data_IF_472196837460
#
_entry.id   IF_472196837460
#
_cell.length_a   1.000
_cell.length_b   1.000
_cell.length_c   1.000
_cell.angle_alpha   90.00
_cell.angle_beta   90.00
_cell.angle_gamma   90.00
#
_symmetry.space_group_name_H-M   'P 1'
#
loop_
_entity.id
_entity.type
_entity.pdbx_description
1 polymer ?
#
# COMPACT_ATOMS: atom_id res chain seq x y z
N UNK A 1 3.75 18.39 8.02
CA UNK A 1 2.88 17.31 8.35
C UNK A 1 3.68 16.15 8.92
N UNK A 2 3.37 14.84 10.01
CA UNK A 2 3.86 14.29 10.67
C UNK A 2 3.99 13.02 9.88
N UNK A 3 4.79 12.17 9.97
CA UNK A 3 4.96 10.85 8.97
C UNK A 3 4.25 10.33 9.42
N UNK A 4 3.59 10.01 10.68
CA UNK A 4 2.51 9.60 10.98
C UNK A 4 1.07 9.68 10.40
N UNK A 5 0.97 11.31 10.03
CA UNK A 5 -0.11 11.56 9.51
C UNK A 5 -0.55 11.46 7.57
N UNK A 6 1.03 11.23 6.97
CA UNK A 6 1.06 10.73 5.87
C UNK A 6 0.93 9.26 5.77
N UNK A 7 1.75 8.70 6.45
CA UNK A 7 1.16 7.31 6.57
C UNK A 7 -0.63 6.86 6.79
N UNK A 8 -1.04 7.87 7.79
CA UNK A 8 -2.83 7.59 7.88
C UNK A 8 -2.93 8.05 6.73
N UNK A 9 -2.83 9.01 6.02
CA UNK A 9 -3.54 9.66 4.57
C UNK A 9 -2.94 8.44 3.70
N UNK A 10 -1.77 8.32 3.62
CA UNK A 10 -1.41 7.10 2.73
C UNK A 10 -2.86 5.74 2.41
N UNK A 11 -3.07 5.52 3.93
CA UNK A 11 -3.70 4.50 3.95
C UNK A 11 -5.16 4.22 3.69
N UNK A 12 -5.53 5.32 3.66
CA UNK A 12 -7.36 5.73 3.65
C UNK A 12 -7.08 6.17 2.21
N UNK A 13 -6.32 6.44 1.51
CA UNK A 13 -6.38 6.75 -0.15
C UNK A 13 -6.21 4.99 -0.68
N UNK A 14 -5.24 4.66 0.15
CA UNK A 14 -5.00 3.31 -0.49
C UNK A 14 -6.39 2.36 -0.34
N UNK A 15 -6.75 1.94 0.57
CA UNK A 15 -8.33 1.81 0.88
C UNK A 15 -8.97 2.01 -0.12
N UNK A 16 -9.53 3.14 0.39
CA UNK A 16 -10.03 3.84 -1.09
C UNK A 16 -10.26 3.29 -2.40
N UNK A 17 -9.02 3.61 -3.10
CA UNK A 17 -8.88 3.50 -4.37
C UNK A 17 -8.80 1.37 -4.44
N UNK A 18 -8.05 0.82 -3.25
CA UNK A 18 -8.61 -0.78 -3.67
C UNK A 18 -10.11 -1.47 -3.68
N UNK A 19 -10.86 -0.89 -2.44
CA UNK A 19 -12.74 -1.43 -2.17
C UNK A 19 -13.40 -0.47 -2.90
N UNK A 20 -13.37 1.08 -3.81
CA UNK A 20 -13.96 1.62 -4.24
C UNK A 20 -13.34 1.74 -5.34
N UNK A 21 -12.52 2.22 -6.03
CA UNK A 21 -12.10 2.67 -7.07
C UNK A 21 -11.67 1.35 -7.90
N UNK A 22 -11.28 -0.17 -7.48
CA UNK A 22 -10.67 -0.79 -8.02
C UNK A 22 -12.14 -1.44 -8.70
N UNK A 23 -13.03 -1.84 -8.22
CA UNK A 23 -13.98 -2.91 -8.74
C UNK A 23 -14.96 -1.80 -10.21
N UNK A 24 -14.91 -0.50 -9.98
CA UNK A 24 -15.38 -0.37 -11.04
C UNK A 24 -14.95 0.46 -12.01
N UNK A 25 -13.48 0.08 -11.98
CA UNK A 25 -12.51 -0.20 -13.27
C UNK A 25 -13.02 -0.81 -14.16
N UNK A 26 -13.34 -0.55 -15.18
CA UNK A 26 -13.55 -0.98 -16.59
C UNK A 26 -12.63 -3.02 -16.85
N UNK A 27 -12.89 -3.56 -16.66
CA UNK A 27 -12.37 -5.03 -16.87
C UNK A 27 -11.59 -5.52 -18.31
N UNK A 28 -10.59 -4.30 -18.72
CA UNK A 28 -10.09 -4.28 -19.92
C UNK A 28 -8.79 -5.85 -19.50
N UNK A 29 -8.71 -6.70 -20.68
CA UNK A 29 -7.73 -7.34 -20.37
C UNK A 29 -6.35 -6.94 -20.73
N UNK A 30 -5.56 -7.32 -19.62
CA UNK A 30 -3.80 -6.73 -20.09
C UNK A 30 -3.25 -7.80 -20.36
N UNK A 31 -2.22 -7.56 -21.12
CA UNK A 31 -1.62 -8.77 -21.94
C UNK A 31 -1.97 -10.08 -22.58
N UNK A 32 -3.56 -9.78 -22.76
CA UNK A 32 -4.03 -11.34 -23.49
C UNK A 32 -4.85 -12.52 -22.72
N UNK A 33 -4.33 -11.94 -21.10
CA UNK A 33 -4.20 -13.27 -20.27
C UNK A 33 -5.05 -12.53 -18.72
N UNK A 34 -4.75 -11.76 -18.03
CA UNK A 34 -5.35 -11.01 -17.00
C UNK A 34 -6.16 -9.62 -16.68
N UNK A 35 -6.98 -9.93 -16.55
CA UNK A 35 -8.13 -8.88 -16.17
C UNK A 35 -7.71 -7.81 -15.63
N UNK A 36 -7.81 -6.28 -15.72
CA UNK A 36 -6.83 -4.81 -15.29
C UNK A 36 -7.54 -4.94 -13.45
N UNK A 37 -8.76 -5.32 -13.44
CA UNK A 37 -8.60 -5.35 -11.83
C UNK A 37 -8.20 -6.40 -10.96
N UNK A 38 -7.87 -7.29 -11.80
CA UNK A 38 -6.78 -8.70 -10.89
C UNK A 38 -5.51 -8.17 -11.05
N UNK A 39 -5.16 -7.74 -12.09
CA UNK A 39 -3.32 -7.01 -12.05
C UNK A 39 -3.75 -5.98 -10.50
N UNK A 40 -4.11 -4.79 -10.24
CA UNK A 40 -4.22 -3.93 -9.84
C UNK A 40 -4.87 -3.98 -8.38
N UNK A 41 -5.52 -5.39 -7.86
CA UNK A 41 -5.79 -5.99 -6.83
C UNK A 41 -4.09 -6.83 -6.33
N UNK A 42 -3.84 -7.44 -7.19
CA UNK A 42 -2.49 -8.11 -7.01
C UNK A 42 -1.12 -6.85 -6.44
N UNK A 43 -1.08 -5.82 -7.75
CA UNK A 43 0.12 -4.92 -7.60
C UNK A 43 -0.43 -3.96 -6.94
N UNK A 44 -1.07 -3.55 -6.34
CA UNK A 44 -1.19 -2.57 -4.96
C UNK A 44 -1.00 -3.04 -3.95
N UNK A 45 -1.39 -4.40 -3.20
CA UNK A 45 -0.87 -4.57 -2.37
C UNK A 45 0.72 -4.52 -1.66
N UNK A 46 1.37 -5.18 -2.94
CA UNK A 46 3.13 -5.10 -3.05
C UNK A 46 3.74 -3.73 -3.18
N UNK A 47 3.10 -2.46 -3.63
CA UNK A 47 3.37 -1.65 -3.66
C UNK A 47 3.05 -0.93 -2.02
N UNK A 48 1.95 -1.15 -1.51
CA UNK A 48 1.84 -0.85 -0.07
C UNK A 48 2.23 -1.77 0.62
N UNK A 49 2.68 -2.43 0.97
CA UNK A 49 3.74 -3.55 1.74
C UNK A 49 4.97 -2.53 2.03
N UNK A 50 5.71 -2.13 0.56
CA UNK A 50 7.37 -1.97 0.89
C UNK A 50 6.96 -0.37 1.16
N UNK A 51 6.26 0.38 0.96
CA UNK A 51 5.69 1.54 2.09
C UNK A 51 5.61 1.51 3.44
N UNK A 52 4.92 0.68 3.98
CA UNK A 52 4.88 -0.01 5.45
C UNK A 52 6.46 -0.79 5.77
N UNK A 53 6.70 -1.59 5.16
CA UNK A 53 8.02 -1.73 5.66
C UNK A 53 9.26 -0.52 6.03
N UNK A 54 9.04 0.22 4.60
CA UNK A 54 9.58 1.54 5.39
C UNK A 54 9.21 2.17 6.20
N UNK A 55 8.04 2.78 6.55
CA UNK A 55 7.31 3.28 7.68
C UNK A 55 7.49 2.89 9.16
N UNK A 56 7.45 1.10 8.72
CA UNK A 56 7.88 -0.13 10.44
C UNK A 56 9.76 0.62 10.66
N UNK A 57 10.30 0.27 9.63
CA UNK A 57 11.47 0.01 9.81
C UNK A 57 12.29 1.33 10.84
N UNK A 58 11.43 2.71 10.15
CA UNK A 58 11.89 4.30 10.52
C UNK A 58 11.02 4.09 11.88
N UNK A 59 9.90 3.69 12.13
CA UNK A 59 9.38 3.68 13.38
C UNK A 59 9.86 2.58 14.31
N UNK A 60 10.63 1.78 14.59
CA UNK A 60 11.63 0.83 15.02
C UNK A 60 12.13 1.68 15.63
N UNK A 61 13.54 2.22 14.36
CA UNK A 61 14.24 3.01 14.84
C UNK A 61 14.22 3.98 15.48
N UNK A 62 13.29 4.37 16.18
CA UNK A 62 13.11 5.83 16.87
C UNK A 62 12.56 4.92 18.36
N UNK A 63 12.31 3.72 18.23
CA UNK A 63 12.11 3.08 19.52
C UNK A 63 13.57 2.54 20.34
N UNK A 64 13.87 3.68 21.21
CA UNK A 64 15.46 3.69 22.49
C UNK A 64 15.53 2.50 23.32
N UNK A 65 14.23 1.46 23.53
CA UNK A 65 14.22 0.17 24.05
C UNK A 65 14.25 -0.85 23.80
N UNK A 66 15.29 -1.17 22.08
CA UNK A 66 15.42 -2.32 21.71
C UNK A 66 16.62 -2.43 21.27
N UNK A 67 18.11 -2.54 21.89
CA UNK A 67 19.10 -2.51 21.30
C UNK A 67 18.86 -3.94 20.33
N UNK A 68 19.09 -3.70 18.97
CA UNK A 68 19.32 -4.42 17.55
C UNK A 68 21.08 -4.51 17.66
N UNK A 69 21.42 -5.56 18.80
CA UNK A 69 22.52 -6.17 17.85
C UNK A 69 22.41 -6.39 17.10
#
# INVERSE_FOLDING_TARGET
MSKKWLFILFNVIYFFIDWIIIPIVPNKILFGTIPLQLFLMLGLPVLAAVVWGLYYNNFFKTQSHVNYD
#
